data_IF_437175008786
#
_entry.id   IF_437175008786
#
_cell.length_a   1.000
_cell.length_b   1.000
_cell.length_c   1.000
_cell.angle_alpha   90.00
_cell.angle_beta   90.00
_cell.angle_gamma   90.00
#
_symmetry.space_group_name_H-M   'P 1'
#
loop_
_entity.id
_entity.type
_entity.pdbx_description
1 polymer ?
#
# COMPACT_ATOMS: atom_id res chain seq x y z
N UNK A 1 -1.89 -15.40 9.57
CA UNK A 1 -1.89 -13.88 9.22
C UNK A 1 -2.84 -13.00 8.37
N UNK A 2 -3.13 -11.14 8.40
CA UNK A 2 -3.24 -11.13 7.17
C UNK A 2 -2.91 -10.85 6.07
N UNK A 3 -4.04 -10.92 5.05
CA UNK A 3 -3.44 -10.98 3.62
C UNK A 3 -3.62 -9.47 2.79
N UNK A 4 -2.44 -9.12 2.45
CA UNK A 4 -2.34 -8.05 1.30
C UNK A 4 -2.92 -8.73 -0.08
N UNK A 5 -3.51 -7.79 -0.99
CA UNK A 5 -3.72 -8.32 -2.25
C UNK A 5 -3.08 -6.83 -3.24
N UNK A 6 -2.63 -7.24 -4.06
CA UNK A 6 -1.97 -5.93 -4.64
C UNK A 6 -2.19 -6.70 -6.57
N UNK A 7 -3.08 -5.73 -7.53
CA UNK A 7 -2.60 -6.19 -8.91
C UNK A 7 -2.77 -4.75 -9.65
N UNK A 8 -2.61 -5.22 -10.87
CA UNK A 8 -2.79 -3.66 -12.04
C UNK A 8 -3.33 -4.68 -13.46
N UNK A 9 -3.75 -3.69 -13.98
CA UNK A 9 -4.89 -3.88 -15.07
C UNK A 9 -4.25 -3.01 -16.27
N UNK A 10 -4.55 -4.10 -17.55
CA UNK A 10 -4.32 -3.64 -18.58
C UNK A 10 -5.60 -2.12 -18.75
N UNK A 11 -5.42 -1.04 -19.14
CA UNK A 11 -5.79 -0.24 -19.01
C UNK A 11 -6.59 -0.03 -20.84
N UNK A 12 -5.47 -0.63 -21.66
CA UNK A 12 -6.27 -0.61 -23.08
C UNK A 12 -7.26 -1.85 -23.51
N UNK A 13 -6.98 -3.20 -22.40
CA UNK A 13 -7.94 -4.41 -22.64
C UNK A 13 -9.18 -3.60 -21.51
N UNK A 14 -9.11 -3.03 -20.68
CA UNK A 14 -9.98 -2.39 -20.09
C UNK A 14 -11.42 -2.09 -20.92
N UNK A 15 -10.24 -0.76 -21.79
CA UNK A 15 -10.88 -0.36 -22.75
C UNK A 15 -11.99 -0.85 -23.87
N UNK A 16 -11.55 -1.67 -24.47
CA UNK A 16 -12.00 -2.22 -25.64
C UNK A 16 -12.96 -3.47 -24.34
N UNK A 17 -13.10 -3.74 -23.47
CA UNK A 17 -14.21 -4.75 -22.95
C UNK A 17 -14.95 -3.93 -22.72
N UNK A 18 -15.08 -2.76 -21.94
CA UNK A 18 -16.34 -2.02 -21.30
C UNK A 18 -16.91 -0.82 -22.26
N UNK A 19 -16.01 -0.34 -23.44
CA UNK A 19 -16.38 0.57 -24.83
C UNK A 19 -16.46 2.09 -24.41
N UNK A 20 -15.75 2.06 -23.13
CA UNK A 20 -15.92 3.63 -22.63
C UNK A 20 -14.85 4.15 -21.84
N UNK A 21 -14.88 5.50 -22.19
CA UNK A 21 -13.70 6.08 -21.22
C UNK A 21 -13.86 6.24 -20.27
N UNK A 22 -14.73 6.07 -19.36
CA UNK A 22 -15.04 5.62 -17.88
C UNK A 22 -14.34 4.03 -17.60
N UNK A 23 -14.15 3.09 -18.61
CA UNK A 23 -14.27 1.95 -17.89
C UNK A 23 -13.15 1.86 -16.87
N UNK A 24 -12.19 2.71 -16.39
CA UNK A 24 -11.35 2.35 -15.37
C UNK A 24 -11.94 2.86 -14.12
N UNK A 25 -12.86 3.66 -14.00
CA UNK A 25 -13.37 3.89 -12.76
C UNK A 25 -14.84 3.26 -12.75
N UNK A 26 -15.44 2.14 -13.58
CA UNK A 26 -16.56 1.33 -13.39
C UNK A 26 -15.63 0.11 -12.77
N UNK A 27 -14.89 -0.31 -13.83
CA UNK A 27 -13.81 -1.40 -13.17
C UNK A 27 -13.73 -1.49 -11.45
N UNK A 28 -12.50 -0.35 -11.10
CA UNK A 28 -12.25 -0.62 -9.98
C UNK A 28 -13.16 0.11 -9.10
N UNK A 29 -14.39 0.34 -9.24
CA UNK A 29 -15.75 0.71 -8.22
C UNK A 29 -16.39 -0.88 -8.03
N UNK A 30 -16.32 -1.85 -9.51
CA UNK A 30 -16.64 -3.03 -9.10
C UNK A 30 -15.51 -3.86 -8.19
N UNK A 31 -14.12 -4.04 -8.61
CA UNK A 31 -13.48 -4.49 -7.80
C UNK A 31 -14.03 -4.02 -6.67
N UNK A 32 -13.96 -2.62 -5.93
CA UNK A 32 -13.99 -2.59 -4.65
C UNK A 32 -14.91 -2.71 -3.50
N UNK A 33 -16.14 -2.70 -4.21
CA UNK A 33 -17.37 -3.96 -4.08
C UNK A 33 -17.14 -4.92 -3.87
N UNK A 34 -16.56 -5.84 -4.85
CA UNK A 34 -15.77 -7.41 -4.50
C UNK A 34 -14.89 -7.55 -3.55
N UNK A 35 -14.11 -6.76 -3.70
CA UNK A 35 -13.21 -6.81 -2.22
C UNK A 35 -13.72 -6.64 -1.10
N UNK A 36 -14.54 -5.57 -0.61
CA UNK A 36 -15.15 -5.29 0.32
C UNK A 36 -16.28 -6.56 0.73
N UNK A 37 -16.86 -6.85 0.05
CA UNK A 37 -18.10 -7.95 0.12
C UNK A 37 -17.46 -9.12 0.61
N UNK A 38 -15.97 -9.50 0.24
CA UNK A 38 -15.06 -10.30 0.53
C UNK A 38 -13.99 -10.78 1.67
N UNK A 39 -14.11 -8.86 2.75
CA UNK A 39 -13.92 -9.32 3.86
C UNK A 39 -12.00 -8.62 3.53
N UNK A 40 -11.95 -7.56 2.61
CA UNK A 40 -11.01 -6.88 2.15
C UNK A 40 -11.67 -5.23 2.71
N UNK A 41 -10.24 -4.24 3.20
CA UNK A 41 -10.46 -3.40 3.56
C UNK A 41 -9.59 -2.76 1.79
N UNK A 42 -10.02 -1.78 1.36
CA UNK A 42 -9.56 -1.04 0.56
C UNK A 42 -7.96 0.31 0.80
N UNK A 43 -7.08 -0.01 0.76
CA UNK A 43 -5.96 0.82 1.03
C UNK A 43 -5.63 2.32 0.55
N UNK A 44 -5.12 1.53 -0.66
CA UNK A 44 -4.77 2.88 -2.03
C UNK A 44 -4.86 2.34 -2.96
N UNK A 45 -5.44 2.53 -4.09
CA UNK A 45 -4.95 2.04 -5.85
C UNK A 45 -5.71 1.06 -5.77
N UNK A 46 -4.68 0.04 -6.29
CA UNK A 46 -5.12 -1.53 -6.68
C UNK A 46 -4.64 -2.29 -5.30
N UNK A 47 -4.53 -1.56 -4.31
CA UNK A 47 -4.38 -2.34 -2.77
C UNK A 47 -5.34 -2.40 -1.85
N UNK A 48 -5.72 -3.51 -1.18
CA UNK A 48 -6.48 -4.20 -0.26
C UNK A 48 -5.81 -5.34 0.47
N UNK A 49 -6.30 -5.36 2.30
CA UNK A 49 -5.98 -6.14 3.06
C UNK A 49 -6.67 -6.53 3.54
N UNK A 50 -7.16 -7.97 4.16
CA UNK A 50 -8.53 -8.71 4.63
C UNK A 50 -8.71 -7.90 6.05
N UNK A 51 -9.58 -7.99 6.38
CA UNK A 51 -9.95 -7.17 7.93
C UNK A 51 -9.52 -8.42 9.07
N UNK A 52 -9.74 -9.67 8.67
CA UNK A 52 -8.85 -10.83 9.51
C UNK A 52 -7.86 -11.66 9.15
N UNK A 53 -7.54 -12.43 9.68
CA UNK A 53 -6.45 -13.26 9.78
C UNK A 53 -7.20 -14.26 8.31
N UNK A 54 -6.54 -14.56 7.00
CA UNK A 54 -7.30 -15.61 6.02
C UNK A 54 -5.72 -16.15 5.52
N UNK A 55 -5.80 -17.50 5.61
CA UNK A 55 -5.18 -18.20 4.60
C UNK A 55 -5.11 -18.14 3.41
N UNK A 56 -4.22 -18.75 2.12
CA UNK A 56 -3.79 -18.75 1.58
C UNK A 56 -4.94 -19.48 0.46
N UNK A 57 -5.25 -19.93 0.98
CA UNK A 57 -6.73 -21.57 0.37
C UNK A 57 -7.73 -20.28 -0.12
N UNK A 58 -8.24 -19.44 0.95
CA UNK A 58 -9.39 -18.53 0.85
C UNK A 58 -8.99 -17.99 0.23
N UNK A 59 -7.82 -16.99 0.02
CA UNK A 59 -7.78 -15.81 -0.94
C UNK A 59 -7.92 -16.66 -2.48
N UNK A 60 -7.45 -17.52 -2.51
CA UNK A 60 -7.38 -18.81 -3.79
C UNK A 60 -8.49 -18.57 -4.22
N UNK A 61 -9.42 -19.13 -3.78
CA UNK A 61 -11.22 -19.24 -3.41
C UNK A 61 -11.82 -17.60 -3.97
N UNK A 62 -11.18 -16.95 -2.75
CA UNK A 62 -11.89 -15.46 -3.53
C UNK A 62 -11.69 -15.05 -5.16
N UNK A 63 -10.19 -15.20 -4.82
CA UNK A 63 -10.00 -14.85 -6.74
C UNK A 63 -10.75 -15.67 -7.56
N UNK A 64 -10.88 -16.92 -7.30
CA UNK A 64 -11.27 -17.75 -8.32
C UNK A 64 -13.32 -17.47 -8.27
N UNK A 65 -13.45 -17.00 -7.14
CA UNK A 65 -15.18 -16.21 -7.06
C UNK A 65 -14.62 -14.87 -8.18
N UNK A 66 -14.14 -14.23 -7.65
CA UNK A 66 -13.94 -13.16 -8.55
C UNK A 66 -13.58 -13.20 -10.21
N UNK A 67 -13.02 -14.02 -10.50
CA UNK A 67 -13.24 -14.57 -11.94
C UNK A 67 -14.41 -15.19 -12.21
N UNK A 68 -15.45 -15.24 -11.64
CA UNK A 68 -16.71 -15.56 -12.00
C UNK A 68 -17.47 -14.61 -11.64
N UNK A 69 -17.49 -13.90 -10.91
CA UNK A 69 -18.34 -12.92 -10.31
C UNK A 69 -17.73 -11.29 -11.75
N UNK A 70 -16.69 -11.23 -11.77
CA UNK A 70 -16.03 -10.25 -12.49
C UNK A 70 -15.16 -10.54 -13.96
N UNK A 71 -16.03 -11.21 -14.81
CA UNK A 71 -15.64 -12.61 -16.19
C UNK A 71 -14.61 -11.06 -16.59
N UNK A 72 -15.10 -10.30 -17.12
CA UNK A 72 -13.97 -8.98 -17.66
C UNK A 72 -12.31 -9.40 -17.21
N UNK A 73 -12.38 -9.68 -15.79
CA UNK A 73 -11.19 -9.54 -15.07
C UNK A 73 -10.18 -10.40 -15.61
N UNK A 74 -10.38 -11.40 -16.08
CA UNK A 74 -9.31 -12.30 -16.61
C UNK A 74 -8.42 -11.82 -17.92
N UNK A 75 -9.41 -10.94 -18.61
CA UNK A 75 -8.88 -10.51 -19.66
C UNK A 75 -8.10 -9.05 -19.44
N UNK A 76 -8.36 -8.17 -18.35
CA UNK A 76 -7.56 -7.21 -18.17
C UNK A 76 -6.50 -7.34 -17.12
N UNK A 77 -6.28 -8.53 -16.28
CA UNK A 77 -5.49 -8.36 -15.45
C UNK A 77 -4.37 -8.99 -15.90
N UNK A 78 -3.02 -7.74 -15.05
CA UNK A 78 -1.62 -8.36 -15.86
C UNK A 78 -0.97 -9.14 -14.70
N UNK A 79 -1.59 -8.33 -13.94
CA UNK A 79 -0.71 -9.11 -12.47
C UNK A 79 -1.88 -8.90 -11.05
N UNK A 80 -1.42 -9.62 -9.99
CA UNK A 80 -2.32 -10.55 -8.98
C UNK A 80 -1.88 -10.82 -8.38
N UNK A 81 -1.01 -10.07 -6.91
CA UNK A 81 -0.36 -11.02 -5.91
C UNK A 81 -1.04 -10.70 -4.80
N UNK A 82 -0.64 -11.72 -3.93
CA UNK A 82 -0.85 -12.25 -2.64
C UNK A 82 -0.04 -11.78 -1.57
N UNK A 83 0.40 -11.39 -0.55
CA UNK A 83 1.23 -11.43 0.47
C UNK A 83 1.17 -11.21 1.80
N UNK A 84 1.44 -11.97 2.62
CA UNK A 84 1.26 -12.16 4.32
C UNK A 84 1.21 -10.61 5.19
N UNK A 85 0.91 -10.01 5.39
CA UNK A 85 0.94 -8.65 6.00
C UNK A 85 0.58 -9.17 7.87
N UNK A 86 1.63 -9.06 8.83
CA UNK A 86 2.39 -9.43 10.03
C UNK A 86 1.63 -7.78 10.89
N UNK A 87 2.83 -6.97 10.45
CA UNK A 87 2.29 -5.58 10.60
C UNK A 87 2.23 -4.74 9.41
N UNK A 88 1.58 -3.53 9.81
CA UNK A 88 1.49 -2.65 8.52
C UNK A 88 1.77 -1.44 9.53
N UNK A 89 1.52 -0.04 8.71
CA UNK A 89 2.31 0.94 9.80
C UNK A 89 2.25 2.17 8.52
N UNK A 90 1.33 3.26 8.97
CA UNK A 90 0.90 4.21 8.24
C UNK A 90 1.56 5.24 8.11
N UNK A 91 2.67 6.07 7.16
CA UNK A 91 3.16 6.76 7.56
C UNK A 91 3.07 8.39 7.03
N UNK A 92 1.92 8.68 6.52
CA UNK A 92 1.28 9.80 5.85
C UNK A 92 1.37 10.93 6.91
N UNK A 93 1.30 10.56 8.12
CA UNK A 93 1.55 11.47 9.17
C UNK A 93 3.10 12.48 8.92
N UNK A 94 4.20 11.62 8.01
CA UNK A 94 5.66 12.49 8.09
C UNK A 94 5.58 13.29 6.93
N UNK A 95 4.90 13.08 6.15
CA UNK A 95 4.21 14.22 4.89
C UNK A 95 3.45 15.59 5.14
N UNK A 96 2.96 15.31 6.41
CA UNK A 96 2.27 16.77 6.56
C UNK A 96 2.91 17.99 7.69
N UNK A 97 2.87 19.16 7.66
CA UNK A 97 3.16 19.68 8.64
C UNK A 97 2.75 19.81 10.10
N UNK A 98 3.83 19.86 11.28
CA UNK A 98 3.82 19.65 12.16
C UNK A 98 2.56 20.01 13.22
N UNK A 99 2.00 20.95 12.51
CA UNK A 99 0.55 21.26 13.34
C UNK A 99 -0.60 20.15 12.95
N UNK A 100 -0.06 19.72 11.55
CA UNK A 100 -1.63 18.75 10.71
C UNK A 100 -1.09 17.11 11.49
N UNK A 101 0.06 17.00 11.81
CA UNK A 101 0.63 15.84 12.37
C UNK A 101 0.07 15.26 13.43
N UNK A 102 0.11 16.55 14.35
CA UNK A 102 -0.82 16.18 15.91
C UNK A 102 -2.17 15.72 15.86
N UNK A 103 -2.80 16.30 15.07
CA UNK A 103 -3.83 15.70 14.61
C UNK A 103 -4.25 14.43 13.62
N UNK A 104 -3.13 14.22 12.99
CA UNK A 104 -3.26 12.73 12.25
C UNK A 104 -2.43 11.46 12.83
N UNK A 105 -1.88 11.63 13.69
CA UNK A 105 -1.56 10.39 14.83
C UNK A 105 -2.06 9.71 15.81
N UNK A 106 -2.92 8.52 15.29
CA UNK A 106 -3.20 7.52 16.42
C UNK A 106 -1.82 7.14 16.38
N UNK A 107 -1.36 7.30 18.38
CA UNK A 107 -0.50 6.34 18.80
C UNK A 107 0.61 5.57 18.09
N UNK A 108 1.38 6.60 17.57
CA UNK A 108 2.99 5.60 16.73
C UNK A 108 3.61 4.87 17.96
N UNK A 109 3.63 3.80 17.52
CA UNK A 109 4.40 2.61 18.55
C UNK A 109 5.59 3.31 19.18
N UNK A 110 5.64 3.36 20.35
CA UNK A 110 6.66 4.61 20.82
C UNK A 110 7.76 3.91 20.51
N UNK A 111 8.33 2.77 20.01
CA UNK A 111 9.07 2.01 19.83
C UNK A 111 10.20 2.14 18.60
N UNK A 112 8.80 2.91 17.07
CA UNK A 112 9.42 3.61 16.01
C UNK A 112 9.72 4.38 16.31
N UNK A 113 9.12 5.60 16.79
CA UNK A 113 9.53 6.50 17.20
C UNK A 113 10.55 7.03 17.70
N UNK A 114 11.29 6.04 18.38
CA UNK A 114 12.43 6.25 19.17
C UNK A 114 13.52 5.68 18.43
N UNK A 115 13.15 4.66 17.39
CA UNK A 115 14.46 4.57 16.51
C UNK A 115 14.97 5.62 14.98
N UNK A 116 13.44 6.15 15.02
CA UNK A 116 13.52 7.30 13.78
C UNK A 116 14.68 8.14 14.30
N UNK A 117 13.71 8.70 15.65
CA UNK A 117 15.11 9.55 16.18
C UNK A 117 16.49 9.31 16.46
N UNK A 118 16.45 8.27 16.91
CA UNK A 118 18.06 7.22 16.69
C UNK A 118 18.57 7.60 15.83
N UNK A 119 18.12 7.70 14.54
CA UNK A 119 18.69 7.28 13.24
C UNK A 119 18.84 8.93 12.68
N UNK A 120 17.83 9.66 12.94
CA UNK A 120 17.91 11.21 12.78
C UNK A 120 19.65 12.02 13.38
N UNK A 121 19.37 11.19 14.52
CA UNK A 121 20.89 12.09 15.52
C UNK A 121 21.84 11.17 14.71
N UNK A 122 21.77 9.97 14.51
CA UNK A 122 22.95 9.46 13.78
C UNK A 122 23.46 9.83 12.38
N UNK A 123 22.33 10.10 11.39
CA UNK A 123 22.90 11.06 10.48
C UNK A 123 23.30 12.20 10.49
N UNK A 124 22.92 13.66 11.54
CA UNK A 124 23.41 14.56 11.76
C UNK A 124 25.09 14.61 12.24
N UNK A 125 25.07 13.25 12.77
CA UNK A 125 26.40 12.99 13.72
C UNK A 125 27.34 12.49 12.36
N UNK A 126 26.65 11.84 11.50
CA UNK A 126 27.52 11.35 10.52
C UNK A 126 28.10 12.63 9.57
N UNK A 127 27.38 13.34 9.34
CA UNK A 127 27.37 14.97 8.18
C UNK A 127 28.33 16.18 9.48
N UNK A 128 28.30 16.07 10.58
CA UNK A 128 29.23 16.85 11.18
C UNK A 128 30.81 16.53 11.57
N UNK A 129 30.62 15.11 10.95
CA UNK A 129 32.08 14.36 10.72
C UNK A 129 32.50 14.96 9.74
N UNK A 130 31.67 15.07 8.69
CA UNK A 130 31.93 14.49 7.09
C UNK A 130 32.53 15.93 6.89
N UNK A 131 32.05 16.96 7.47
CA UNK A 131 31.73 18.57 7.30
C UNK A 131 33.48 19.27 8.30
N UNK A 132 33.71 18.57 9.30
CA UNK A 132 34.49 18.71 10.31
C UNK A 132 36.17 17.72 9.34
N UNK A 133 36.23 16.74 8.40
CA UNK A 133 36.72 16.47 7.69
C UNK A 133 37.52 17.14 6.84
N UNK A 134 36.20 17.77 6.08
CA UNK A 134 36.19 18.73 4.50
C UNK A 134 36.97 19.59 5.22
N UNK A 135 36.39 20.52 5.73
CA UNK A 135 37.30 21.72 6.53
C UNK A 135 38.44 21.59 7.00
N UNK A 136 39.13 20.13 7.43
CA UNK A 136 40.48 19.63 7.94
C UNK A 136 41.61 19.63 6.85
N UNK A 137 40.96 19.31 5.76
CA UNK A 137 41.51 19.20 4.57
C UNK A 137 42.04 20.25 3.28
N UNK A 138 41.47 21.89 4.32
CA UNK A 138 41.87 22.92 3.35
C UNK A 138 43.10 23.99 3.52
N UNK A 139 43.82 22.98 4.69
CA UNK A 139 45.14 23.79 4.68
C UNK A 139 46.70 22.83 3.98
#
# INVERSE_FOLDING_TARGET
MRKAINFDLDTKALRQYYRNDESYRIAYKEILKFMESNGFEHRQGSGYVSLETMTSEEVVNIALKMKTELPWIKHCINKFDMTDVGRDYDLSSYFVDDEERNILQPKIDPKIARSVVKNIKKEKTNETKLQNIQMNNIW
#
